data_IF_417600385087
#
_entry.id   IF_417600385087
#
_cell.length_a   1.000
_cell.length_b   1.000
_cell.length_c   1.000
_cell.angle_alpha   90.00
_cell.angle_beta   90.00
_cell.angle_gamma   90.00
#
_symmetry.space_group_name_H-M   'P 1'
#
loop_
_entity.id
_entity.type
_entity.pdbx_description
1 polymer ?
#
# COMPACT_ATOMS: atom_id res chain seq x y z
N UNK A 1 -15.49 -2.76 -5.25
CA UNK A 1 -15.96 -1.67 -5.01
C UNK A 1 -15.00 -1.37 -3.67
N UNK A 2 -14.44 0.10 -3.83
CA UNK A 2 -13.51 0.64 -2.65
C UNK A 2 -14.64 1.45 -2.62
N UNK A 3 -14.86 2.04 -1.37
CA UNK A 3 -16.15 3.48 -1.33
C UNK A 3 -15.03 4.62 -1.40
N UNK A 4 -15.46 5.41 -2.32
CA UNK A 4 -14.76 7.33 -2.70
C UNK A 4 -14.53 7.89 -1.38
N UNK A 5 -15.40 7.85 -0.60
CA UNK A 5 -15.61 8.34 0.81
C UNK A 5 -15.06 7.44 2.21
N UNK A 6 -14.27 6.60 1.55
CA UNK A 6 -13.98 5.12 2.78
C UNK A 6 -12.35 6.26 3.60
N UNK A 7 -11.96 6.36 4.22
CA UNK A 7 -11.01 6.56 5.11
C UNK A 7 -10.07 5.43 5.13
N UNK A 8 -10.00 4.25 4.49
CA UNK A 8 -9.64 3.42 4.27
C UNK A 8 -8.73 3.37 3.24
N UNK A 9 -7.32 3.09 2.76
CA UNK A 9 -5.99 3.17 1.99
C UNK A 9 -6.01 1.43 1.80
N UNK A 10 -6.09 0.86 0.54
CA UNK A 10 -5.51 -0.26 0.47
C UNK A 10 -3.85 -0.14 -0.63
N UNK A 11 -3.15 -1.06 -0.49
CA UNK A 11 -2.07 -0.90 -0.58
C UNK A 11 -1.32 -2.72 -1.06
N UNK A 12 -0.26 -2.38 -1.91
CA UNK A 12 0.54 -3.58 -2.06
C UNK A 12 1.22 -4.20 -0.44
N UNK A 13 0.90 -5.08 0.21
CA UNK A 13 2.00 -5.47 1.62
C UNK A 13 2.83 -4.87 1.72
N UNK A 14 3.81 -4.50 1.84
CA UNK A 14 5.04 -4.02 2.39
C UNK A 14 5.87 -5.01 3.12
N UNK A 15 7.16 -5.34 1.94
CA UNK A 15 7.99 -6.63 2.63
C UNK A 15 8.94 -6.26 4.12
N UNK A 16 8.48 -5.15 4.70
CA UNK A 16 9.40 -4.67 5.79
C UNK A 16 8.70 -5.06 6.73
N UNK A 17 8.90 -5.84 7.24
CA UNK A 17 7.93 -6.21 8.52
C UNK A 17 8.35 -5.16 9.86
N UNK A 18 9.74 -4.34 9.40
CA UNK A 18 9.89 -3.26 10.50
C UNK A 18 9.14 -1.83 10.31
N UNK A 19 9.10 -1.85 8.84
CA UNK A 19 8.18 -1.03 8.63
C UNK A 19 6.54 -1.19 8.95
N UNK A 20 5.54 -2.51 8.84
CA UNK A 20 4.46 -3.07 8.65
C UNK A 20 4.49 -2.65 10.75
N UNK A 21 5.47 -3.14 11.31
CA UNK A 21 5.24 -2.55 12.86
C UNK A 21 5.27 -1.34 13.29
N UNK A 22 6.15 -0.47 12.69
CA UNK A 22 6.47 0.76 13.08
C UNK A 22 4.93 1.94 12.90
N UNK A 23 4.29 1.30 11.79
CA UNK A 23 3.44 1.93 11.32
C UNK A 23 2.12 1.08 11.63
N UNK A 24 2.31 0.18 12.66
CA UNK A 24 0.93 -0.85 12.93
C UNK A 24 -0.49 -1.01 11.66
N UNK A 25 0.19 -1.58 10.13
CA UNK A 25 -0.10 -1.86 9.15
C UNK A 25 -1.14 -3.11 9.21
N UNK A 26 -2.19 -3.09 9.09
CA UNK A 26 -3.06 -4.47 8.79
C UNK A 26 -2.78 -4.84 7.86
N UNK A 27 -2.21 -6.11 7.50
CA UNK A 27 -1.95 -6.64 6.40
C UNK A 27 -2.68 -7.74 5.83
N UNK A 28 -3.39 -8.42 5.12
CA UNK A 28 -3.49 -9.79 4.84
C UNK A 28 -3.19 -9.92 3.77
N UNK A 29 -3.30 -11.09 3.40
CA UNK A 29 -2.41 -11.59 2.23
C UNK A 29 -1.46 -11.46 1.74
N UNK A 30 -1.88 -10.61 0.30
CA UNK A 30 -0.69 -9.71 -0.48
C UNK A 30 -1.39 -8.20 -0.16
N UNK A 31 -2.16 -8.20 0.47
CA UNK A 31 -2.46 -6.15 0.64
C UNK A 31 -2.01 -5.70 2.25
N UNK A 32 -2.05 -4.41 2.27
CA UNK A 32 -2.45 -3.46 3.32
C UNK A 32 -2.91 -2.99 3.28
N UNK A 33 -3.66 -2.60 3.99
CA UNK A 33 -4.94 -1.87 4.79
C UNK A 33 -4.48 -0.36 5.49
N UNK A 34 -4.60 0.75 5.60
CA UNK A 34 -4.23 1.71 6.29
C UNK A 34 -5.73 2.51 6.60
N UNK A 35 -6.02 2.86 8.21
CA UNK A 35 -7.15 3.43 7.99
C UNK A 35 -7.03 4.95 8.58
N UNK A 36 -6.90 5.96 8.00
CA UNK A 36 -7.29 7.45 8.32
C UNK A 36 -8.17 7.78 9.71
N UNK A 37 -7.62 7.67 10.85
CA UNK A 37 -7.98 7.80 11.97
C UNK A 37 -8.12 9.31 12.10
N UNK A 38 -9.51 10.14 12.64
CA UNK A 38 -9.15 12.04 13.02
C UNK A 38 -7.53 12.44 13.68
N UNK A 39 -7.29 11.68 14.55
CA UNK A 39 -5.83 11.80 15.10
C UNK A 39 -4.27 11.74 14.13
N UNK A 40 -4.64 11.01 12.72
CA UNK A 40 -3.84 11.61 11.73
C UNK A 40 -3.82 12.29 10.83
N UNK A 41 -2.95 13.33 11.16
CA UNK A 41 -2.64 14.94 10.60
C UNK A 41 -1.76 14.40 8.80
N UNK A 42 -1.86 15.51 8.36
CA UNK A 42 -1.25 15.31 6.70
C UNK A 42 0.46 15.70 7.27
N UNK A 43 0.90 15.72 7.83
CA UNK A 43 2.24 15.89 8.38
C UNK A 43 2.86 13.93 8.72
N UNK A 44 1.93 13.45 9.33
CA UNK A 44 2.10 11.92 9.63
C UNK A 44 1.87 11.09 8.61
N UNK A 45 1.11 11.74 7.35
CA UNK A 45 0.68 10.99 6.71
C UNK A 45 1.93 11.08 5.66
N UNK A 46 2.87 12.00 4.99
CA UNK A 46 3.70 12.84 4.59
C UNK A 46 5.25 12.02 4.94
N UNK A 47 5.40 11.94 6.45
CA UNK A 47 6.58 11.00 6.58
C UNK A 47 5.90 9.89 6.71
N UNK A 48 4.98 9.17 6.45
CA UNK A 48 4.41 7.55 6.34
C UNK A 48 4.61 7.45 4.79
N UNK A 49 4.69 8.24 3.60
CA UNK A 49 4.25 8.21 2.55
C UNK A 49 5.85 8.07 1.80
N UNK A 50 6.65 9.72 2.68
CA UNK A 50 8.01 9.74 2.06
C UNK A 50 8.95 8.09 2.58
N UNK A 51 8.66 7.72 3.82
CA UNK A 51 9.26 6.37 3.93
C UNK A 51 9.06 5.39 3.63
N UNK A 52 7.85 5.19 3.37
CA UNK A 52 7.34 4.06 2.08
C UNK A 52 8.05 4.11 0.92
N UNK A 53 7.77 5.17 -0.20
CA UNK A 53 8.32 5.17 -1.12
C UNK A 53 9.85 5.11 -0.88
N UNK A 54 10.96 5.49 0.07
CA UNK A 54 12.47 5.15 -0.02
C UNK A 54 12.61 3.94 0.15
N UNK A 55 11.69 3.02 1.37
CA UNK A 55 11.62 1.94 1.42
C UNK A 55 11.48 0.68 0.15
N UNK A 56 10.41 1.19 -0.67
CA UNK A 56 9.74 0.39 -1.76
C UNK A 56 10.89 0.72 -3.14
N UNK A 57 11.01 1.39 -3.07
CA UNK A 57 12.48 2.06 -4.46
C UNK A 57 13.86 0.73 -3.64
N UNK A 58 13.99 0.56 -2.36
CA UNK A 58 15.10 -0.35 -2.11
C UNK A 58 14.57 -2.22 -2.00
N UNK A 59 13.00 -2.47 -2.00
CA UNK A 59 12.73 -3.52 -2.04
C UNK A 59 12.88 -3.87 -3.59
N UNK A 60 12.56 -3.14 -4.57
CA UNK A 60 12.53 -3.32 -5.83
C UNK A 60 13.81 -3.16 -6.75
N UNK A 61 15.14 -2.71 -5.65
CA UNK A 61 16.39 -2.38 -6.49
C UNK A 61 17.09 -3.51 -7.06
N UNK A 62 16.75 -4.46 -6.76
CA UNK A 62 17.47 -5.84 -7.25
C UNK A 62 16.95 -6.99 -7.75
N UNK A 63 15.58 -6.65 -8.21
CA UNK A 63 14.82 -7.93 -8.66
C UNK A 63 14.61 -8.82 -7.85
N UNK A 64 14.75 -8.66 -6.44
CA UNK A 64 14.58 -9.74 -5.22
C UNK A 64 13.13 -9.87 -4.94
N UNK A 65 12.11 -9.31 -5.41
CA UNK A 65 10.77 -9.05 -5.42
C UNK A 65 10.14 -8.40 -6.42
N UNK A 66 8.84 -9.45 -7.29
CA UNK A 66 7.92 -9.15 -8.42
C UNK A 66 7.36 -8.16 -8.03
N UNK A 67 7.08 -7.18 -8.76
CA UNK A 67 5.67 -5.94 -8.33
C UNK A 67 4.34 -7.35 -9.02
N UNK A 68 3.57 -7.53 -7.62
CA UNK A 68 2.61 -8.72 -7.86
C UNK A 68 1.22 -7.33 -7.76
N UNK A 69 0.44 -8.02 -8.69
CA UNK A 69 -0.83 -7.81 -8.94
C UNK A 69 -1.61 -7.78 -7.67
N UNK A 70 -2.53 -6.95 -7.26
CA UNK A 70 -2.98 -6.77 -6.09
C UNK A 70 -4.78 -7.20 -6.59
N UNK A 71 -4.72 -7.35 -7.87
CA UNK A 71 -6.10 -7.25 -8.55
C UNK A 71 -7.43 -8.54 -8.06
N UNK A 72 -6.79 -9.45 -7.71
CA UNK A 72 -7.10 -10.77 -7.02
C UNK A 72 -8.03 -10.05 -5.73
N UNK A 73 -7.53 -9.60 -4.58
CA UNK A 73 -7.90 -8.96 -3.71
C UNK A 73 -9.05 -7.75 -3.89
N UNK A 74 -8.66 -6.77 -4.62
CA UNK A 74 -9.69 -5.63 -4.57
C UNK A 74 -10.08 -5.22 -6.10
N UNK A 75 -9.89 -6.70 -6.80
CA UNK A 75 -10.36 -6.10 -8.22
C UNK A 75 -10.14 -5.67 -9.21
N UNK A 76 -9.82 -5.79 -10.07
CA UNK A 76 -9.20 -5.53 -11.95
C UNK A 76 -9.65 -4.03 -11.82
N UNK A 77 -10.60 -3.19 -12.01
CA UNK A 77 -10.94 -2.45 -12.13
C UNK A 77 -10.39 -1.10 -10.56
N UNK A 78 -9.96 -1.67 -9.70
CA UNK A 78 -9.72 -1.26 -8.47
C UNK A 78 -8.11 -0.84 -8.33
N UNK A 79 -7.23 -1.75 -9.50
CA UNK A 79 -5.89 -2.44 -9.56
C UNK A 79 -5.35 -1.41 -9.88
N UNK A 80 -4.23 -0.49 -9.89
CA UNK A 80 -3.51 0.50 -10.79
C UNK A 80 -2.01 0.05 -11.26
N UNK A 81 -2.05 -1.13 -11.25
CA UNK A 81 -0.81 -2.01 -11.32
C UNK A 81 -0.73 -1.89 -12.73
N UNK A 82 0.57 -1.92 -13.65
CA UNK A 82 0.29 -1.56 -15.42
C UNK A 82 -0.32 -2.57 -16.20
N UNK A 83 -0.61 -3.43 -15.54
CA UNK A 83 -1.11 -4.88 -16.82
C UNK A 83 -2.81 -4.29 -15.93
N UNK A 84 -3.17 -3.78 -15.77
CA UNK A 84 -4.77 -3.20 -15.53
C UNK A 84 -4.79 -1.40 -15.67
N UNK A 85 -3.74 -1.00 -15.59
CA UNK A 85 -3.91 0.24 -16.10
C UNK A 85 -4.37 1.03 -17.61
N UNK A 86 -6.09 1.27 -17.04
CA UNK A 86 -6.87 1.58 -18.40
C UNK A 86 -7.70 0.68 -18.89
N UNK A 87 -8.01 -0.40 -17.80
CA UNK A 87 -9.77 -1.01 -17.82
C UNK A 87 -10.68 -0.54 -17.42
#
# INVERSE_FOLDING_TARGET
MLNELSSTVVFERPHDEEFVRKWQLACQENIAHVVVMPNVTKGKLDNFLNELVAKRAQWFKYGKFQKYCIASEVGETCCLCPLHKGK
#
